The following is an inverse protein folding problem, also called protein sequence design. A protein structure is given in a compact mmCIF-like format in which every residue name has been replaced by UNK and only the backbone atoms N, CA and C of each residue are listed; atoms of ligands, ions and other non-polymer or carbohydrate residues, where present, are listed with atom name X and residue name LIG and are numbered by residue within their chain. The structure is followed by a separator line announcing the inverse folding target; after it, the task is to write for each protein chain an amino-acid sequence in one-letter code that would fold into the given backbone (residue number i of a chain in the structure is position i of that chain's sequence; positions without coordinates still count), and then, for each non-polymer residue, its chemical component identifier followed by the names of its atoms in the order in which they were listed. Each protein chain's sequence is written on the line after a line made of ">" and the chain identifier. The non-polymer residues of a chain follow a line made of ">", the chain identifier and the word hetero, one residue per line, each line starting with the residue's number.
data_IF_200709123821
#
_entry.id   IF_200709123821
#
_cell.length_a   1.000
_cell.length_b   1.000
_cell.length_c   1.000
_cell.angle_alpha   90.00
_cell.angle_beta   90.00
_cell.angle_gamma   90.00
#
_symmetry.space_group_name_H-M   'P 1'
#
loop_
_entity.id
_entity.type
_entity.pdbx_description
1 polymer ?
#
# COMPACT_ATOMS: atom_id res chain seq x y z
N UNK A 1 4.69 10.88 12.65
CA UNK A 1 4.60 11.38 13.58
C UNK A 1 4.41 11.80 15.20
N UNK A 2 5.42 11.70 15.93
CA UNK A 2 4.81 12.36 17.44
C UNK A 2 4.24 13.47 17.38
N UNK A 3 3.28 13.96 18.28
CA UNK A 3 2.82 14.75 19.09
C UNK A 3 3.89 16.22 18.97
N UNK A 4 4.74 16.14 19.72
CA UNK A 4 5.96 16.86 20.10
C UNK A 4 7.45 16.34 19.31
N UNK A 5 8.34 17.16 19.09
CA UNK A 5 9.45 17.30 18.55
C UNK A 5 9.84 15.57 19.02
N UNK A 6 11.10 15.36 18.06
CA UNK A 6 12.13 14.48 18.71
C UNK A 6 11.61 13.08 19.32
N UNK A 7 11.99 12.30 19.76
CA UNK A 7 11.52 10.54 20.49
C UNK A 7 11.45 9.98 19.15
N UNK A 8 11.26 8.53 19.18
CA UNK A 8 11.55 7.76 18.41
C UNK A 8 10.34 8.09 17.61
N UNK A 9 10.84 8.70 15.97
CA UNK A 9 9.72 8.77 15.10
C UNK A 9 10.69 9.32 13.74
N UNK A 10 10.25 8.57 12.59
CA UNK A 10 11.14 8.62 11.28
C UNK A 10 11.32 9.74 11.01
N UNK A 11 12.39 10.25 10.46
CA UNK A 11 12.92 11.37 9.77
C UNK A 11 12.06 11.74 8.71
N UNK A 12 11.31 12.63 8.22
CA UNK A 12 10.29 12.64 7.05
C UNK A 12 10.79 13.70 6.20
N UNK A 13 10.95 13.23 4.65
CA UNK A 13 11.37 14.53 3.47
C UNK A 13 10.52 15.54 3.88
N UNK A 14 11.09 16.50 3.44
CA UNK A 14 10.34 18.31 3.44
C UNK A 14 9.38 17.93 2.76
N UNK A 15 8.17 18.56 2.87
CA UNK A 15 6.80 18.91 2.75
C UNK A 15 6.70 19.91 1.96
N UNK A 16 5.63 20.94 1.53
CA UNK A 16 4.84 21.95 1.32
C UNK A 16 3.73 22.70 1.85
N UNK A 17 3.55 23.74 1.57
CA UNK A 17 2.24 24.12 1.70
C UNK A 17 1.39 25.75 1.84
N UNK A 18 0.09 26.01 1.51
CA UNK A 18 -0.27 27.36 1.20
C UNK A 18 -0.30 28.04 2.24
N UNK A 19 0.27 29.20 2.07
CA UNK A 19 -0.03 30.30 3.41
C UNK A 19 -1.76 30.97 3.13
N UNK A 20 -2.38 31.25 3.52
CA UNK A 20 -3.13 32.65 3.39
C UNK A 20 -3.42 33.22 2.21
N UNK A 21 -2.03 33.65 2.31
CA UNK A 21 -2.18 34.79 0.76
C UNK A 21 -1.71 33.74 -0.50
N UNK A 22 -1.83 32.81 -0.82
CA UNK A 22 -2.00 31.80 -1.47
C UNK A 22 -0.05 31.55 -2.09
N UNK A 23 1.24 31.72 -1.10
CA UNK A 23 2.09 31.18 -1.81
C UNK A 23 2.39 30.05 -1.48
N UNK A 24 3.21 29.09 -2.35
CA UNK A 24 3.66 27.85 -1.75
C UNK A 24 5.19 28.22 -0.69
N UNK A 25 4.75 27.45 0.41
CA UNK A 25 6.41 27.36 1.31
C UNK A 25 6.71 25.92 1.62
N UNK A 26 8.12 25.89 2.10
CA UNK A 26 8.64 24.53 1.89
C UNK A 26 8.73 24.30 3.30
N UNK A 27 8.01 23.19 3.43
CA UNK A 27 7.64 22.84 5.15
C UNK A 27 8.96 21.71 5.11
N UNK A 28 9.65 22.21 5.84
CA UNK A 28 11.14 21.81 6.54
C UNK A 28 10.64 20.78 7.63
N UNK A 29 10.50 19.15 7.45
CA UNK A 29 10.39 18.31 8.40
C UNK A 29 11.18 18.40 9.68
N UNK A 30 12.57 18.74 9.36
CA UNK A 30 13.56 18.20 10.61
C UNK A 30 14.28 19.76 11.14
N UNK A 31 13.61 19.97 12.59
CA UNK A 31 14.31 21.15 12.56
C UNK A 31 15.75 21.60 12.41
N UNK A 32 16.32 23.26 11.66
CA UNK A 32 17.64 22.96 11.73
C UNK A 32 18.59 23.09 12.78
N UNK A 33 19.62 22.59 12.85
CA UNK A 33 21.06 22.85 13.47
C UNK A 33 21.18 23.83 14.36
N UNK A 34 20.47 25.24 14.35
CA UNK A 34 20.90 26.17 15.12
C UNK A 34 19.54 26.53 15.96
N UNK A 35 18.23 25.04 15.47
CA UNK A 35 17.30 25.67 16.54
C UNK A 35 17.58 25.66 17.78
N UNK A 36 17.13 26.73 18.61
CA UNK A 36 17.40 27.35 19.94
C UNK A 36 16.81 25.73 21.06
N UNK A 37 16.02 25.11 20.35
CA UNK A 37 15.39 24.06 22.03
C UNK A 37 15.61 23.12 20.91
N UNK A 38 15.00 22.81 19.84
CA UNK A 38 15.09 21.26 19.50
C UNK A 38 16.38 21.09 18.47
N UNK A 39 17.42 21.06 18.15
CA UNK A 39 18.15 21.25 16.62
C UNK A 39 18.54 20.22 16.25
N UNK A 40 18.23 19.63 14.86
CA UNK A 40 18.09 18.81 14.08
C UNK A 40 17.02 17.72 14.62
N UNK A 41 16.31 18.04 15.74
CA UNK A 41 15.29 16.84 15.94
C UNK A 41 14.29 16.91 14.58
N UNK A 42 13.72 15.49 15.12
CA UNK A 42 12.22 15.50 13.67
C UNK A 42 10.93 16.18 14.47
N UNK A 43 10.26 17.06 13.07
CA UNK A 43 9.20 18.06 13.73
C UNK A 43 8.13 16.78 13.88
N UNK A 44 7.44 17.43 14.95
CA UNK A 44 6.09 16.73 15.96
C UNK A 44 4.91 17.40 15.14
N UNK A 45 3.89 16.59 14.68
CA UNK A 45 2.23 16.91 14.52
C UNK A 45 2.30 18.32 15.16
N UNK A 46 2.23 18.86 16.25
CA UNK A 46 1.85 19.87 17.05
C UNK A 46 2.78 21.28 15.84
N UNK A 47 4.20 21.05 15.67
CA UNK A 47 4.68 21.95 14.83
C UNK A 47 4.29 22.50 13.23
N UNK A 48 4.29 21.06 12.55
CA UNK A 48 3.87 21.31 11.38
C UNK A 48 2.26 21.59 11.37
N UNK A 49 1.87 21.69 11.90
CA UNK A 49 0.42 21.92 11.96
C UNK A 49 0.25 23.51 12.58
N UNK A 50 1.05 24.25 13.74
CA UNK A 50 1.09 25.39 14.37
C UNK A 50 1.89 26.05 12.55
N UNK A 51 2.73 25.91 12.14
CA UNK A 51 3.10 26.39 10.70
C UNK A 51 2.41 26.64 9.20
N UNK A 52 1.07 25.52 9.21
CA UNK A 52 0.32 25.56 8.43
C UNK A 52 -1.27 25.72 8.76
N UNK A 53 -0.84 27.06 10.17
CA UNK A 53 -2.29 27.29 11.13
C UNK A 53 -3.64 26.64 10.89
N UNK A 54 -3.35 25.15 11.04
CA UNK A 54 -4.16 24.65 10.95
C UNK A 54 -4.32 24.07 12.65
N UNK A 55 -3.51 24.21 13.61
CA UNK A 55 -3.63 23.83 14.88
C UNK A 55 -4.86 24.56 15.87
N UNK A 56 -5.35 23.36 16.37
CA UNK A 56 -6.66 23.88 17.30
C UNK A 56 -6.65 23.79 18.62
N UNK A 57 -5.34 22.88 18.93
CA UNK A 57 -5.12 22.50 20.65
C UNK A 57 -5.90 21.74 21.59
N UNK A 58 -6.92 21.98 20.97
CA UNK A 58 -8.10 21.01 21.71
C UNK A 58 -8.17 19.38 21.41
N UNK A 59 -7.60 18.82 19.93
CA UNK A 59 -7.52 17.91 19.17
C UNK A 59 -7.08 16.91 19.57
N UNK A 60 -7.14 15.58 19.98
CA UNK A 60 -6.43 14.36 20.25
C UNK A 60 -5.33 13.89 19.00
N UNK A 61 -3.93 13.52 18.76
CA UNK A 61 -3.18 12.91 18.69
C UNK A 61 -4.22 12.18 17.07
N UNK A 62 -4.40 10.71 17.43
CA UNK A 62 -5.29 9.60 16.62
C UNK A 62 -6.78 9.39 17.16
N UNK A 63 -7.97 8.89 16.88
CA UNK A 63 -8.84 8.21 17.42
C UNK A 63 -8.51 7.44 18.05
N UNK A 64 -9.14 6.95 18.24
CA UNK A 64 -8.88 5.50 19.37
C UNK A 64 -9.72 4.22 18.40
N UNK A 65 -10.94 4.45 17.55
CA UNK A 65 -11.62 3.95 16.63
C UNK A 65 -10.60 4.33 15.74
N UNK A 66 -11.14 3.82 14.56
CA UNK A 66 -11.25 4.74 13.14
C UNK A 66 -12.01 5.79 13.15
N UNK A 67 -11.21 6.68 12.41
CA UNK A 67 -12.24 7.58 12.26
C UNK A 67 -13.01 7.91 11.34
N UNK A 68 -14.35 8.44 11.52
CA UNK A 68 -15.53 8.46 10.43
C UNK A 68 -14.86 9.05 9.56
N UNK A 69 -15.10 8.32 8.31
CA UNK A 69 -14.96 8.63 6.96
C UNK A 69 -15.31 10.41 7.13
N UNK A 70 -16.54 10.30 7.24
CA UNK A 70 -17.30 11.75 7.18
C UNK A 70 -16.67 13.27 7.71
N UNK A 71 -16.14 12.97 8.93
CA UNK A 71 -15.57 13.85 9.51
C UNK A 71 -14.06 13.93 9.60
N UNK A 72 -13.92 15.25 8.76
CA UNK A 72 -12.20 15.76 8.01
C UNK A 72 -11.53 15.97 9.44
N UNK A 73 -12.08 16.70 10.55
CA UNK A 73 -11.64 17.22 11.83
C UNK A 73 -11.55 16.66 12.74
N UNK A 74 -11.56 15.11 13.02
CA UNK A 74 -11.56 14.20 14.26
C UNK A 74 -10.38 14.06 14.67
N UNK A 75 -9.43 14.07 14.14
CA UNK A 75 -7.61 13.90 14.87
C UNK A 75 -6.69 14.57 14.60
N UNK A 76 -6.00 15.03 14.95
CA UNK A 76 -4.45 15.93 14.36
C UNK A 76 -3.76 14.82 13.35
N UNK A 77 -3.78 14.04 13.19
CA UNK A 77 -3.82 12.43 12.51
C UNK A 77 -4.75 12.61 11.02
N UNK A 78 -5.72 12.99 11.17
CA UNK A 78 -6.89 13.29 10.05
C UNK A 78 -6.47 14.50 9.37
N UNK A 79 -6.40 15.13 10.00
CA UNK A 79 -6.09 17.05 9.52
C UNK A 79 -4.66 16.78 8.35
N UNK A 80 -3.79 16.00 9.55
CA UNK A 80 -2.40 16.12 8.47
C UNK A 80 -3.08 15.45 7.26
N UNK A 81 -3.47 13.98 7.27
CA UNK A 81 -3.55 12.77 5.97
C UNK A 81 -4.59 13.71 5.05
N UNK A 82 -5.53 15.22 5.15
CA UNK A 82 -6.29 15.66 4.26
C UNK A 82 -5.13 17.24 4.09
N UNK A 83 -4.34 17.36 4.62
CA UNK A 83 -3.05 18.35 3.78
C UNK A 83 -2.87 17.94 2.12
N UNK A 84 -2.41 18.67 1.28
CA UNK A 84 -2.34 18.36 0.26
C UNK A 84 -1.22 17.84 -0.25
N UNK A 85 -0.19 18.56 0.55
CA UNK A 85 0.81 17.45 0.38
C UNK A 85 1.62 16.20 0.88
N UNK A 86 0.73 15.79 2.01
CA UNK A 86 0.45 14.45 2.42
C UNK A 86 -0.22 13.75 2.00
N UNK A 87 -1.05 14.21 0.89
CA UNK A 87 -2.14 13.52 -0.48
C UNK A 87 -0.74 13.36 -1.40
N UNK A 88 -0.69 14.19 -1.85
CA UNK A 88 0.57 13.81 -2.79
C UNK A 88 1.99 13.45 -2.47
N UNK A 89 2.37 13.59 -1.55
CA UNK A 89 3.31 12.51 -0.98
C UNK A 89 3.51 11.09 -1.73
N UNK A 90 4.14 10.47 -2.68
CA UNK A 90 4.39 9.42 -3.46
C UNK A 90 5.46 8.52 -2.25
N UNK A 91 5.17 7.32 -1.68
CA UNK A 91 6.09 6.67 -1.03
C UNK A 91 7.32 6.56 -1.83
N UNK A 92 8.29 6.76 -0.75
CA UNK A 92 9.93 6.06 -1.65
C UNK A 92 9.88 5.30 -2.59
N UNK A 93 9.48 4.38 -2.48
CA UNK A 93 9.31 2.99 -2.82
C UNK A 93 8.69 2.99 -4.63
N UNK A 94 7.81 3.74 -4.66
CA UNK A 94 6.99 4.17 -5.28
C UNK A 94 7.43 4.87 -5.95
N UNK A 95 8.37 6.02 -6.06
CA UNK A 95 9.13 7.01 -6.69
C UNK A 95 10.47 6.10 -7.27
N UNK A 96 11.15 5.21 -6.57
CA UNK A 96 12.20 4.62 -6.77
C UNK A 96 12.09 3.65 -8.16
N UNK A 97 10.99 2.90 -7.65
CA UNK A 97 10.09 1.93 -8.52
C UNK A 97 10.04 2.85 -10.38
N UNK A 98 8.83 3.70 -10.48
CA UNK A 98 8.81 4.52 -11.41
C UNK A 98 9.79 5.52 -11.82
N UNK A 99 11.10 5.95 -11.25
CA UNK A 99 11.91 6.80 -11.92
C UNK A 99 13.06 5.08 -12.43
N UNK A 100 12.75 4.29 -12.25
CA UNK A 100 13.48 3.20 -13.22
C UNK A 100 12.42 2.98 -14.22
N UNK A 101 11.33 3.69 -14.46
CA UNK A 101 10.51 3.03 -15.55
C UNK A 101 9.75 2.03 -15.48
N UNK A 102 9.41 1.52 -14.33
CA UNK A 102 8.82 0.44 -13.94
C UNK A 102 7.33 1.03 -13.55
N UNK A 103 6.21 0.37 -13.56
CA UNK A 103 4.89 0.54 -12.81
C UNK A 103 4.58 0.24 -11.77
N UNK A 104 4.26 0.92 -10.21
CA UNK A 104 4.19 0.85 -8.97
C UNK A 104 2.57 0.61 -8.80
N UNK A 105 2.11 -0.91 -8.40
CA UNK A 105 0.85 -1.02 -8.24
C UNK A 105 0.87 -1.50 -7.09
N UNK A 106 -0.56 -0.77 -6.03
CA UNK A 106 -0.57 -1.21 -4.67
C UNK A 106 -1.76 -2.02 -4.96
N UNK A 107 -1.92 -3.32 -4.26
CA UNK A 107 -2.81 -4.25 -4.16
C UNK A 107 -3.59 -4.03 -3.15
N UNK A 108 -4.59 -4.34 -2.90
CA UNK A 108 -5.59 -4.31 -1.29
C UNK A 108 -4.72 -5.05 -0.41
N UNK A 109 -5.47 -4.62 0.54
CA UNK A 109 -4.93 -5.82 2.05
C UNK A 109 -5.79 -6.56 2.22
N UNK A 110 -5.54 -7.79 2.63
CA UNK A 110 -6.47 -8.55 2.58
C UNK A 110 -7.04 -9.40 1.30
N UNK A 111 -6.61 -9.11 0.26
CA UNK A 111 -7.34 -9.64 -0.84
C UNK A 111 -6.23 -10.22 -1.66
N UNK A 112 -5.68 -11.92 -1.28
CA UNK A 112 -4.78 -12.61 -1.99
C UNK A 112 -5.33 -13.20 -3.16
N UNK A 113 -6.29 -12.76 -3.42
CA UNK A 113 -7.13 -13.29 -4.52
C UNK A 113 -7.10 -12.45 -6.19
N UNK A 114 -6.73 -11.10 -5.87
CA UNK A 114 -6.31 -10.32 -6.39
C UNK A 114 -5.00 -9.95 -6.29
N UNK A 115 -4.40 -11.13 -6.22
CA UNK A 115 -2.45 -11.17 -6.01
C UNK A 115 -2.60 -12.42 -7.10
N UNK A 116 -1.82 -12.31 -9.09
CA UNK A 116 -1.59 -13.48 -9.29
C UNK A 116 -0.82 -14.39 -8.89
N UNK A 117 0.56 -13.75 -8.20
CA UNK A 117 1.25 -14.61 -8.11
C UNK A 117 1.29 -15.32 -7.09
N UNK A 118 0.24 -15.55 -5.94
CA UNK A 118 -0.01 -16.09 -5.00
C UNK A 118 -0.40 -17.79 -5.47
N UNK A 119 -1.23 -18.05 -6.54
CA UNK A 119 -1.32 -18.60 -7.84
C UNK A 119 -0.34 -19.70 -8.28
N UNK A 120 0.72 -18.40 -8.18
CA UNK A 120 2.05 -18.90 -9.41
C UNK A 120 2.78 -19.69 -8.14
N UNK A 121 3.10 -18.75 -6.87
CA UNK A 121 3.71 -19.63 -5.46
C UNK A 121 2.90 -21.07 -5.21
N UNK A 122 1.41 -21.23 -5.52
CA UNK A 122 0.75 -22.29 -4.68
C UNK A 122 1.25 -23.28 -5.90
N UNK A 123 1.34 -22.72 -7.13
CA UNK A 123 1.45 -23.93 -8.20
C UNK A 123 3.34 -24.97 -7.83
N UNK A 124 4.27 -23.94 -7.51
CA UNK A 124 5.61 -24.07 -6.97
C UNK A 124 5.89 -24.79 -6.17
N UNK A 125 4.92 -24.08 -5.28
CA UNK A 125 4.98 -25.09 -3.84
C UNK A 125 4.81 -26.46 -3.98
N UNK A 126 3.71 -26.67 -4.71
CA UNK A 126 3.25 -28.31 -4.87
C UNK A 126 3.75 -28.95 -5.43
N UNK A 127 4.55 -28.26 -7.05
CA UNK A 127 5.58 -29.30 -7.54
C UNK A 127 7.21 -28.85 -6.62
N UNK A 128 7.58 -28.39 -5.68
CA UNK A 128 8.20 -29.23 -4.77
C UNK A 128 7.75 -29.71 -3.75
N UNK A 129 6.28 -29.58 -3.10
CA UNK A 129 5.96 -30.99 -2.16
C UNK A 129 6.01 -32.15 -2.28
N UNK A 130 5.77 -32.19 -4.27
CA UNK A 130 5.60 -33.56 -4.74
C UNK A 130 6.72 -34.28 -5.51
N UNK A 131 7.92 -33.44 -5.23
CA UNK A 131 9.14 -33.52 -5.99
C UNK A 131 10.46 -33.86 -5.12
N UNK A 132 10.31 -33.15 -3.93
CA UNK A 132 10.99 -33.28 -2.50
C UNK A 132 11.01 -33.62 -1.81
N UNK A 133 12.30 -34.41 -1.09
CA UNK A 133 12.28 -35.70 0.38
C UNK A 133 12.13 -34.38 1.58
N UNK A 134 11.82 -32.87 1.36
CA UNK A 134 11.65 -32.39 2.56
C UNK A 134 13.94 -31.72 2.92
N UNK A 135 14.81 -32.31 2.37
CA UNK A 135 15.81 -31.73 2.51
C UNK A 135 16.10 -30.41 1.90
N UNK A 136 17.21 -29.89 2.27
CA UNK A 136 17.20 -27.98 1.58
C UNK A 136 17.98 -28.38 0.44
N UNK A 137 19.05 -29.39 0.16
CA UNK A 137 19.77 -29.58 -1.11
C UNK A 137 19.20 -30.20 -2.41
N UNK A 138 17.53 -30.70 -1.79
CA UNK A 138 17.14 -31.31 -2.83
C UNK A 138 15.54 -30.17 -3.43
N UNK A 139 15.60 -29.15 -2.54
CA UNK A 139 14.60 -28.08 -2.55
C UNK A 139 15.50 -27.09 -3.36
N UNK A 140 16.70 -26.88 -3.27
CA UNK A 140 17.66 -26.08 -3.93
C UNK A 140 17.85 -26.53 -5.27
N UNK A 141 17.94 -27.79 -5.64
CA UNK A 141 17.71 -28.51 -6.70
C UNK A 141 16.52 -28.18 -7.75
N UNK A 142 15.47 -28.70 -6.74
CA UNK A 142 13.89 -28.46 -7.09
C UNK A 142 13.19 -26.79 -7.86
N UNK A 143 13.76 -26.12 -7.05
CA UNK A 143 13.27 -24.82 -7.31
C UNK A 143 13.45 -24.09 -8.42
N UNK A 144 14.86 -24.01 -9.19
CA UNK A 144 14.22 -23.81 -10.93
C UNK A 144 13.79 -24.70 -11.06
N UNK A 145 13.26 -26.01 -11.20
CA UNK A 145 12.42 -26.49 -11.92
C UNK A 145 11.37 -26.42 -11.65
N UNK A 146 11.01 -25.94 -10.70
CA UNK A 146 9.49 -25.74 -10.33
C UNK A 146 9.39 -24.45 -10.73
N UNK A 147 9.84 -23.68 -10.87
CA UNK A 147 9.50 -22.14 -11.71
C UNK A 147 9.22 -22.29 -12.88
N UNK A 148 10.70 -23.34 -13.79
CA UNK A 148 10.30 -23.77 -14.87
C UNK A 148 9.18 -24.46 -15.21
N UNK A 149 8.29 -25.03 -14.22
CA UNK A 149 6.88 -26.04 -14.62
C UNK A 149 5.98 -25.14 -14.84
N UNK A 150 5.93 -23.68 -14.48
CA UNK A 150 4.49 -22.81 -14.58
C UNK A 150 4.82 -22.29 -16.06
N UNK A 151 3.74 -22.31 -16.67
CA UNK A 151 3.33 -22.47 -18.59
C UNK A 151 3.01 -20.81 -18.30
N UNK A 152 3.30 -19.47 -19.16
CA UNK A 152 3.16 -18.52 -19.21
C UNK A 152 1.59 -18.79 -19.27
N UNK A 153 1.19 -19.61 -20.27
CA UNK A 153 -0.59 -19.48 -20.62
C UNK A 153 -1.06 -20.26 -19.65
N UNK A 154 -0.81 -20.35 -18.39
CA UNK A 154 -1.29 -20.53 -16.82
C UNK A 154 -1.21 -19.60 -16.00
N UNK A 155 -0.24 -18.73 -15.93
CA UNK A 155 0.16 -17.11 -15.38
C UNK A 155 -0.90 -15.84 -16.10
N UNK A 156 -1.63 -16.20 -17.35
CA UNK A 156 -2.13 -15.64 -18.14
C UNK A 156 -4.15 -15.59 -17.89
N UNK A 157 -4.15 -17.12 -17.39
CA UNK A 157 -5.45 -17.81 -17.04
C UNK A 157 -5.64 -17.15 -15.60
N UNK A 158 -4.18 -16.75 -14.71
CA UNK A 158 -4.70 -16.28 -13.57
C UNK A 158 -4.78 -14.77 -13.30
N UNK A 159 -4.26 -14.10 -13.74
CA UNK A 159 -4.18 -13.02 -14.33
C UNK A 159 -5.52 -12.52 -14.83
N UNK A 160 -6.11 -13.12 -15.74
CA UNK A 160 -7.64 -13.26 -16.02
C UNK A 160 -8.57 -13.24 -14.84
N UNK A 161 -7.98 -14.69 -14.18
CA UNK A 161 -8.88 -14.48 -12.91
C UNK A 161 -9.04 -13.48 -12.10
N UNK A 162 -7.68 -13.56 -12.06
CA UNK A 162 -7.74 -11.73 -10.73
C UNK A 162 -9.06 -10.58 -11.24
N UNK A 163 -8.90 -10.20 -12.88
CA UNK A 163 -9.63 -9.40 -13.32
C UNK A 163 -11.38 -9.60 -13.14
N UNK A 164 -11.57 -10.85 -13.06
CA UNK A 164 -12.83 -11.32 -12.42
C UNK A 164 -13.08 -11.17 -11.17
N UNK A 165 -12.18 -11.38 -10.07
CA UNK A 165 -12.77 -10.94 -8.66
C UNK A 165 -13.15 -9.88 -8.40
N UNK A 166 -11.79 -8.78 -9.34
CA UNK A 166 -11.73 -7.46 -9.40
C UNK A 166 -13.67 -6.57 -9.74
N UNK A 167 -13.99 -7.07 -10.83
CA UNK A 167 -15.38 -7.33 -11.62
C UNK A 167 -16.15 -7.27 -10.20
N UNK A 168 -16.51 -8.66 -9.47
CA UNK A 168 -17.12 -9.02 -8.81
C UNK A 168 -17.10 -8.14 -7.00
N UNK A 169 -16.10 -7.78 -6.61
CA UNK A 169 -15.59 -6.05 -5.73
C UNK A 169 -15.95 -5.18 -6.33
N UNK A 170 -16.37 -4.70 -7.34
CA UNK A 170 -16.64 -3.61 -8.30
C UNK A 170 -18.32 -3.52 -7.41
N UNK A 171 -18.89 -4.98 -7.85
CA UNK A 171 -20.30 -4.67 -8.02
C UNK A 171 -20.69 -5.21 -6.57
N UNK A 172 -20.07 -5.12 -5.62
CA UNK A 172 -20.23 -4.95 -4.24
C UNK A 172 -20.66 -6.68 -3.67
N UNK A 173 -20.09 -7.31 -4.03
CA UNK A 173 -20.43 -8.61 -3.48
C UNK A 173 -19.56 -8.81 -3.00
N UNK A 174 -19.59 -9.75 -1.76
CA UNK A 174 -18.79 -10.09 -0.67
C UNK A 174 -18.08 -11.24 -1.01
N UNK A 175 -16.80 -11.73 -0.52
CA UNK A 175 -15.99 -12.83 -0.26
C UNK A 175 -16.66 -14.32 -1.26
N UNK A 176 -17.54 -14.47 -0.54
CA UNK A 176 -18.29 -15.35 -0.60
C UNK A 176 -19.06 -15.80 -2.43
N UNK A 177 -19.94 -14.72 -1.94
CA UNK A 177 -20.70 -14.73 -3.65
C UNK A 177 -19.41 -14.00 -4.65
N UNK A 178 -18.62 -13.29 -4.40
CA UNK A 178 -17.91 -13.45 -5.51
C UNK A 178 -16.85 -14.49 -5.56
N UNK A 179 -16.84 -15.15 -5.19
CA UNK A 179 -15.74 -16.52 -5.17
C UNK A 179 -17.04 -17.68 -5.92
N UNK A 180 -18.36 -17.58 -5.65
CA UNK A 180 -19.56 -18.23 -6.47
C UNK A 180 -19.62 -17.67 -8.14
N UNK A 181 -19.11 -16.26 -8.13
CA UNK A 181 -19.50 -15.75 -9.80
C UNK A 181 -18.17 -16.11 -10.08
N UNK A 182 -16.91 -15.67 -9.83
CA UNK A 182 -15.72 -16.51 -10.19
C UNK A 182 -15.56 -17.63 -10.87
N UNK A 183 -15.89 -18.70 -10.10
CA UNK A 183 -16.10 -20.16 -9.64
C UNK A 183 -17.26 -20.40 -11.48
N UNK A 184 -17.88 -19.68 -11.87
CA UNK A 184 -18.94 -20.11 -12.59
C UNK A 184 -18.12 -19.84 -14.09
N UNK A 185 -17.22 -18.70 -13.94
CA UNK A 185 -16.39 -17.86 -15.42
C UNK A 185 -15.46 -19.28 -15.39
N UNK A 186 -14.63 -19.58 -14.55
CA UNK A 186 -13.85 -20.96 -14.39
C UNK A 186 -14.17 -22.29 -15.32
N UNK A 187 -15.89 -22.47 -14.65
CA UNK A 187 -16.58 -23.97 -15.19
C UNK A 187 -17.19 -23.88 -16.41
N UNK A 188 -17.30 -23.03 -16.66
CA UNK A 188 -17.97 -22.29 -18.34
C UNK A 188 -17.40 -22.97 -19.43
N UNK A 189 -17.98 -23.86 -20.00
CA UNK A 189 -17.47 -24.91 -21.33
C UNK A 189 -18.70 -24.35 -22.42
N UNK A 190 -17.65 -23.09 -22.74
CA UNK A 190 -17.77 -22.72 -24.57
C UNK A 190 -18.22 -23.95 -25.28
N UNK A 191 -19.25 -24.08 -25.95
CA UNK A 191 -19.44 -24.71 -27.32
C UNK A 191 -18.59 -24.05 -28.08
N UNK A 192 -17.67 -24.36 -28.77
CA UNK A 192 -17.06 -23.96 -29.71
C UNK A 192 -18.06 -24.17 -31.20
N UNK A 193 -18.07 -23.35 -31.79
CA UNK A 193 -18.59 -23.17 -33.39
C UNK A 193 -17.69 -23.97 -34.18
N UNK A 194 -17.80 -25.29 -34.59
CA UNK A 194 -17.41 -26.07 -35.55
C UNK A 194 -17.76 -25.24 -36.87
#
# INVERSE_FOLDING_TARGET
>A
MNVNPGGKQAQMRDGWYHTADGFTVVQQMVFLQNHPVHPGEPKGIKAVMLEHGCWNGQIRRKCSSCCNSDVMECCNKRILEHQPDFQEQRSLIQETIEEMGHLCIFLPKFHCELNFIEFFWGRVKKYIHDNCDNSFETLKASLPLALQSVQLCTIRLWEHCSYCWMEAYQLGLGTKDAQLQVQKFSSMKYKSHC
#
